data_IF_873858468628
#
_entry.id   IF_873858468628
#
_cell.length_a   1.000
_cell.length_b   1.000
_cell.length_c   1.000
_cell.angle_alpha   90.00
_cell.angle_beta   90.00
_cell.angle_gamma   90.00
#
_symmetry.space_group_name_H-M   'P 1'
#
loop_
_entity.id
_entity.type
_entity.pdbx_description
1 polymer ?
#
# COMPACT_ATOMS: atom_id res chain seq x y z
N UNK A 1 -18.36 3.27 -25.10
CA UNK A 1 -19.00 4.20 -24.70
C UNK A 1 -19.85 4.17 -23.84
N UNK A 2 -20.54 3.66 -22.91
CA UNK A 2 -21.55 3.61 -22.32
C UNK A 2 -21.57 5.24 -21.45
N UNK A 3 -22.80 5.99 -22.24
CA UNK A 3 -23.05 7.39 -21.45
C UNK A 3 -24.26 6.47 -20.43
N UNK A 4 -24.15 6.18 -19.23
CA UNK A 4 -24.91 6.02 -18.03
C UNK A 4 -24.77 7.33 -17.14
N UNK A 5 -25.31 8.74 -16.66
CA UNK A 5 -25.21 9.13 -16.25
C UNK A 5 -23.90 9.85 -15.17
N UNK A 6 -23.74 10.27 -16.95
CA UNK A 6 -22.51 11.82 -16.59
C UNK A 6 -21.32 11.51 -15.77
N UNK A 7 -20.85 9.82 -15.44
CA UNK A 7 -19.90 9.10 -15.03
C UNK A 7 -18.72 9.05 -15.95
N UNK A 8 -17.59 9.61 -15.62
CA UNK A 8 -16.37 9.55 -16.75
C UNK A 8 -14.87 8.52 -16.18
N UNK A 9 -14.43 7.74 -17.56
CA UNK A 9 -13.00 7.19 -17.13
C UNK A 9 -12.11 7.88 -18.07
N UNK A 10 -10.96 8.13 -17.32
CA UNK A 10 -9.85 8.06 -18.29
C UNK A 10 -8.61 7.29 -17.56
N UNK A 11 -7.87 6.89 -18.50
CA UNK A 11 -6.38 6.28 -17.86
C UNK A 11 -5.90 7.16 -16.85
N UNK A 12 -5.18 6.76 -16.34
CA UNK A 12 -4.54 7.73 -15.09
C UNK A 12 -2.90 7.47 -15.26
N UNK A 13 -2.51 6.68 -16.14
CA UNK A 13 -1.19 5.89 -16.67
C UNK A 13 -1.10 4.47 -16.87
N UNK A 14 -0.19 4.86 -17.88
CA UNK A 14 -0.24 3.66 -19.24
C UNK A 14 -0.15 1.98 -18.86
N UNK A 15 0.36 1.75 -17.29
CA UNK A 15 0.36 0.41 -16.85
C UNK A 15 -0.68 0.23 -15.46
N UNK A 16 -1.31 1.14 -14.76
CA UNK A 16 -1.69 1.43 -13.98
C UNK A 16 -2.89 2.33 -13.68
N UNK A 17 -3.95 2.53 -13.16
CA UNK A 17 -4.90 3.38 -12.70
C UNK A 17 -6.00 3.83 -13.60
N UNK A 18 -7.08 4.24 -13.47
CA UNK A 18 -7.97 4.77 -13.87
C UNK A 18 -8.48 6.43 -12.90
N UNK A 19 -8.78 7.76 -13.81
CA UNK A 19 -9.53 8.37 -13.19
C UNK A 19 -10.55 8.46 -13.38
N UNK A 20 -11.34 8.51 -12.47
CA UNK A 20 -12.87 8.48 -12.11
C UNK A 20 -13.22 9.70 -11.56
N UNK A 21 -14.33 10.24 -12.73
CA UNK A 21 -14.99 11.84 -13.01
C UNK A 21 -16.75 11.75 -12.90
N UNK A 22 -17.39 12.76 -12.74
CA UNK A 22 -18.67 13.11 -12.22
C UNK A 22 -19.29 12.22 -11.55
N UNK A 23 -18.61 11.83 -10.11
CA UNK A 23 -18.91 10.96 -9.11
C UNK A 23 -18.74 11.62 -7.91
N UNK A 24 -19.66 11.70 -6.98
CA UNK A 24 -19.58 11.63 -5.31
C UNK A 24 -19.57 10.29 -4.70
N UNK A 25 -18.64 9.79 -4.82
CA UNK A 25 -18.47 8.66 -3.22
C UNK A 25 -19.21 8.63 -2.33
N UNK A 26 -19.42 9.79 -1.83
CA UNK A 26 -20.21 9.71 -0.12
C UNK A 26 -22.10 9.33 -0.66
N UNK A 27 -22.67 9.31 -1.86
CA UNK A 27 -23.98 9.21 -2.56
C UNK A 27 -24.07 7.90 -3.59
N UNK A 28 -22.81 7.51 -3.94
CA UNK A 28 -22.85 6.23 -4.12
C UNK A 28 -23.58 4.78 -3.81
N UNK A 29 -24.22 4.54 -4.63
CA UNK A 29 -25.29 2.95 -4.06
C UNK A 29 -24.30 2.22 -3.93
N UNK A 30 -24.76 0.78 -3.54
CA UNK A 30 -24.05 -0.31 -3.51
C UNK A 30 -24.01 -0.94 -4.85
N UNK A 31 -24.77 -1.13 -5.80
CA UNK A 31 -25.16 -1.96 -6.92
C UNK A 31 -23.92 -1.35 -7.45
N UNK A 32 -23.53 0.11 -8.09
CA UNK A 32 -22.71 1.05 -8.67
C UNK A 32 -21.44 0.45 -7.95
N UNK A 33 -21.03 0.75 -7.14
CA UNK A 33 -19.70 -0.33 -6.58
C UNK A 33 -19.72 -1.25 -6.95
N UNK A 34 -20.49 -2.23 -6.77
CA UNK A 34 -20.65 -3.55 -7.21
C UNK A 34 -20.03 -3.98 -8.82
N UNK A 35 -21.12 -3.12 -9.43
CA UNK A 35 -21.19 -3.54 -10.99
C UNK A 35 -20.14 -2.64 -12.11
N UNK A 36 -19.69 -1.88 -11.39
CA UNK A 36 -18.73 -0.92 -12.13
C UNK A 36 -17.55 -0.25 -11.40
N UNK A 37 -17.23 0.49 -10.11
CA UNK A 37 -15.93 0.56 -9.70
C UNK A 37 -15.36 -1.19 -9.08
N UNK A 38 -15.90 -1.74 -8.50
CA UNK A 38 -15.14 -2.75 -8.26
C UNK A 38 -14.54 -3.60 -9.55
N UNK A 39 -14.93 -4.12 -10.65
CA UNK A 39 -14.40 -4.31 -11.78
C UNK A 39 -13.25 -3.30 -12.31
N UNK A 40 -13.54 -2.23 -11.97
CA UNK A 40 -12.84 -1.25 -12.88
C UNK A 40 -11.14 -1.02 -11.77
N UNK A 41 -12.19 -1.02 -10.41
CA UNK A 41 -10.39 -1.50 -9.76
C UNK A 41 -10.09 -2.04 -9.73
N UNK A 42 -10.08 -3.87 -9.77
CA UNK A 42 -9.74 -4.57 -10.25
C UNK A 42 -8.91 -4.54 -11.19
N UNK A 43 -9.10 -4.61 -12.36
CA UNK A 43 -8.59 -4.51 -13.91
C UNK A 43 -7.63 -3.31 -14.14
N UNK A 44 -7.51 -2.17 -13.36
CA UNK A 44 -6.95 -0.75 -13.20
C UNK A 44 -6.20 -0.73 -11.64
N UNK A 45 -6.07 -1.49 -10.73
CA UNK A 45 -5.61 -1.92 -9.62
C UNK A 45 -5.84 -0.34 -8.89
N UNK A 46 -5.94 0.31 -9.34
CA UNK A 46 -6.07 2.38 -8.80
C UNK A 46 -7.20 2.97 -9.30
N UNK A 47 -7.58 3.83 -8.49
CA UNK A 47 -8.78 4.67 -8.96
C UNK A 47 -8.86 5.79 -7.93
N UNK A 48 -8.61 6.72 -8.97
CA UNK A 48 -8.47 8.25 -8.61
C UNK A 48 -9.66 8.77 -8.73
N UNK A 49 -10.20 10.11 -7.22
CA UNK A 49 -11.39 10.45 -7.49
C UNK A 49 -10.95 11.90 -6.77
N UNK A 50 -10.84 13.08 -7.70
CA UNK A 50 -10.95 13.90 -7.48
C UNK A 50 -12.22 14.98 -6.42
N UNK A 51 -11.59 15.94 -6.27
CA UNK A 51 -12.60 16.90 -5.60
C UNK A 51 -13.76 16.68 -4.54
N UNK A 52 -13.53 15.15 -3.64
CA UNK A 52 -14.45 14.20 -2.90
C UNK A 52 -14.16 15.32 -1.88
N UNK A 53 -15.40 15.22 -1.18
CA UNK A 53 -15.55 15.89 0.58
C UNK A 53 -16.37 14.67 1.01
N UNK A 54 -15.32 13.91 2.03
CA UNK A 54 -15.21 12.90 2.96
C UNK A 54 -14.83 13.58 4.21
N UNK A 55 -16.14 12.79 5.02
CA UNK A 55 -15.74 12.77 6.47
C UNK A 55 -14.66 10.78 6.78
N UNK A 56 -14.45 10.96 7.76
CA UNK A 56 -13.53 10.15 8.26
C UNK A 56 -14.54 8.31 8.09
N UNK A 57 -15.87 8.67 8.77
CA UNK A 57 -16.73 7.49 8.64
C UNK A 57 -17.28 7.32 7.36
N UNK A 58 -17.21 8.39 6.26
CA UNK A 58 -17.64 8.41 5.00
C UNK A 58 -17.14 7.23 4.59
N UNK A 59 -15.34 7.85 4.58
CA UNK A 59 -14.23 6.93 3.80
C UNK A 59 -14.38 5.43 4.14
N UNK A 60 -14.59 5.01 5.44
CA UNK A 60 -14.90 3.54 6.27
C UNK A 60 -15.69 3.64 5.36
N UNK A 61 -17.37 3.81 5.25
CA UNK A 61 -18.40 2.88 4.78
C UNK A 61 -17.59 2.91 3.19
N UNK A 62 -17.30 4.02 2.56
CA UNK A 62 -17.16 3.91 1.09
C UNK A 62 -16.67 2.24 0.47
N UNK A 63 -15.65 2.50 1.30
CA UNK A 63 -14.13 1.34 0.76
C UNK A 63 -14.96 0.03 1.55
N UNK A 64 -15.56 -0.02 2.58
CA UNK A 64 -16.76 -0.98 2.70
C UNK A 64 -18.02 -1.48 1.76
N UNK A 65 -18.28 -0.77 1.13
CA UNK A 65 -19.02 -1.49 0.07
C UNK A 65 -18.58 -2.19 -0.92
N UNK A 66 -17.07 -2.00 -1.00
CA UNK A 66 -16.84 -3.04 -2.00
C UNK A 66 -16.77 -4.53 -1.65
N UNK A 67 -17.05 -5.44 -2.73
CA UNK A 67 -18.24 -6.44 -2.18
C UNK A 67 -16.59 -7.83 -1.61
N UNK A 68 -15.51 -7.19 -1.78
CA UNK A 68 -14.41 -8.31 -1.23
C UNK A 68 -13.92 -7.76 0.16
N UNK A 69 -13.88 -6.66 0.23
CA UNK A 69 -13.79 -5.89 1.22
C UNK A 69 -14.35 -6.60 2.33
N UNK A 70 -13.67 -7.39 3.61
CA UNK A 70 -13.90 -7.43 4.95
C UNK A 70 -13.87 -6.79 5.79
N UNK A 71 -15.50 -6.39 6.19
CA UNK A 71 -15.82 -5.71 7.17
C UNK A 71 -15.95 -6.19 8.81
N UNK A 72 -16.14 -7.41 8.35
CA UNK A 72 -16.34 -8.50 9.83
C UNK A 72 -14.86 -8.85 10.07
N UNK A 73 -14.05 -8.99 9.52
CA UNK A 73 -12.71 -9.00 10.74
C UNK A 73 -12.47 -7.42 11.23
N UNK A 74 -12.83 -6.11 10.18
CA UNK A 74 -13.09 -5.15 11.76
C UNK A 74 -13.48 -4.84 12.61
N UNK A 75 -14.82 -5.59 13.07
CA UNK A 75 -15.77 -5.63 14.01
C UNK A 75 -15.41 -6.34 14.89
N UNK A 76 -14.40 -7.71 14.58
CA UNK A 76 -14.34 -8.30 15.29
C UNK A 76 -12.84 -8.39 15.95
N UNK A 77 -12.58 -6.86 15.35
CA UNK A 77 -11.34 -6.24 16.03
C UNK A 77 -9.81 -7.44 15.93
N UNK A 78 -9.73 -7.99 14.79
CA UNK A 78 -8.77 -8.66 14.10
C UNK A 78 -7.94 -8.46 12.96
N UNK A 79 -8.57 -7.36 12.67
CA UNK A 79 -7.82 -6.29 11.41
C UNK A 79 -6.32 -6.40 12.03
N UNK A 80 -5.38 -6.66 11.22
CA UNK A 80 -3.69 -5.65 11.93
C UNK A 80 -3.49 -4.91 12.75
N UNK A 81 -4.85 -3.37 11.88
CA UNK A 81 -4.83 -2.00 12.44
C UNK A 81 -5.67 -1.64 13.12
N UNK A 82 -6.76 -2.55 13.61
CA UNK A 82 -8.07 -1.85 14.56
C UNK A 82 -8.00 -1.86 16.03
N UNK A 83 -7.02 -3.02 16.66
CA UNK A 83 -7.33 -2.72 17.81
C UNK A 83 -5.76 -2.27 18.56
N UNK A 84 -5.54 -1.44 19.24
CA UNK A 84 -4.43 -0.48 19.30
C UNK A 84 -3.51 -0.21 18.72
N UNK A 85 -3.32 0.24 17.77
CA UNK A 85 -3.44 1.39 17.03
C UNK A 85 -3.08 2.10 17.21
N UNK A 86 -2.50 3.08 17.56
CA UNK A 86 -2.27 4.54 18.38
C UNK A 86 -2.70 5.51 16.89
N UNK A 87 -2.20 4.72 15.34
CA UNK A 87 -2.85 5.51 14.66
C UNK A 87 -4.07 5.98 14.22
N UNK A 88 -5.05 5.34 15.06
CA UNK A 88 -6.47 4.88 14.33
C UNK A 88 -6.96 6.03 15.46
N UNK A 89 -8.56 6.61 14.64
CA UNK A 89 -9.61 7.31 15.59
C UNK A 89 -10.17 6.57 16.43
N UNK A 90 -10.04 7.07 17.62
CA UNK A 90 -10.52 6.23 18.74
C UNK A 90 -11.45 6.10 18.60
N UNK A 91 -12.68 6.79 18.22
CA UNK A 91 -13.71 6.85 17.77
C UNK A 91 -14.24 5.86 16.74
N UNK A 92 -13.23 5.60 15.72
CA UNK A 92 -13.43 4.87 14.43
C UNK A 92 -12.16 4.15 14.09
N UNK A 93 -12.04 2.77 14.79
CA UNK A 93 -10.38 2.34 14.83
C UNK A 93 -10.57 1.66 13.35
N UNK A 94 -10.80 1.91 12.53
CA UNK A 94 -11.17 1.22 10.97
C UNK A 94 -10.12 2.34 10.11
N UNK A 95 -9.92 3.56 10.74
CA UNK A 95 -9.53 4.72 10.09
C UNK A 95 -8.32 5.08 10.35
N UNK A 96 -7.22 5.79 10.04
CA UNK A 96 -6.06 5.70 10.37
C UNK A 96 -6.05 7.62 10.20
N UNK A 97 -5.46 7.87 10.37
CA UNK A 97 -4.64 9.41 10.71
C UNK A 97 -3.58 9.18 10.23
N UNK A 98 -3.05 10.14 8.98
CA UNK A 98 -1.39 9.97 8.49
C UNK A 98 -1.12 11.70 8.48
N UNK A 99 -0.02 11.80 8.80
CA UNK A 99 0.64 13.15 8.56
C UNK A 99 0.41 13.93 9.70
N UNK A 100 0.90 15.33 10.03
CA UNK A 100 1.22 16.39 11.12
C UNK A 100 0.31 17.27 10.89
N UNK A 101 -1.41 17.35 11.18
CA UNK A 101 -2.29 17.90 10.88
C UNK A 101 -1.75 19.75 12.01
N UNK A 102 -2.55 21.03 10.99
CA UNK A 102 -2.13 22.18 11.46
C UNK A 102 -3.09 22.62 12.70
N UNK A 103 -3.78 22.00 12.82
CA UNK A 103 -5.66 22.44 13.20
C UNK A 103 -5.97 21.98 14.07
N UNK A 104 -5.95 20.58 14.39
CA UNK A 104 -6.30 19.83 15.49
C UNK A 104 -5.56 19.38 16.27
N UNK A 105 -4.89 19.19 17.35
CA UNK A 105 -4.04 18.55 18.34
C UNK A 105 -4.37 17.12 19.17
N UNK A 106 -6.05 17.21 18.64
CA UNK A 106 -6.16 15.77 18.92
C UNK A 106 -6.02 14.61 18.35
N UNK A 107 -5.68 15.02 17.11
CA UNK A 107 -5.42 14.06 15.86
C UNK A 107 -4.23 13.73 15.98
N UNK A 108 -3.30 13.92 16.92
CA UNK A 108 -1.89 13.85 17.15
C UNK A 108 -1.44 12.55 17.48
N UNK A 109 -2.44 11.78 18.26
CA UNK A 109 -2.51 10.91 18.51
C UNK A 109 -2.28 9.83 17.61
N UNK A 110 -3.28 9.71 16.89
CA UNK A 110 -3.55 9.14 15.68
C UNK A 110 -1.88 9.71 14.18
N UNK A 111 -1.36 10.90 13.72
CA UNK A 111 -0.53 10.98 13.22
C UNK A 111 0.30 11.77 13.88
N UNK A 112 1.39 10.64 14.90
CA UNK A 112 2.57 10.36 15.33
C UNK A 112 3.73 10.38 14.26
N UNK A 113 4.88 11.89 14.19
CA UNK A 113 6.17 12.05 12.66
C UNK A 113 6.74 10.41 13.13
N UNK A 114 6.62 9.91 13.92
CA UNK A 114 7.56 8.59 13.54
C UNK A 114 6.57 7.33 13.04
N UNK A 115 5.57 7.17 12.79
CA UNK A 115 4.68 6.44 12.14
C UNK A 115 5.02 6.52 10.97
N UNK A 116 4.71 8.07 10.16
CA UNK A 116 5.03 8.44 9.13
C UNK A 116 6.25 8.16 8.80
N UNK A 117 7.49 7.99 8.98
CA UNK A 117 8.68 7.41 8.29
C UNK A 117 8.55 6.36 7.98
N UNK A 118 7.20 5.42 7.94
CA UNK A 118 6.90 3.90 7.57
C UNK A 118 6.36 4.30 6.27
N UNK A 119 6.77 3.37 5.16
CA UNK A 119 5.72 3.03 3.95
C UNK A 119 6.76 4.16 3.01
N UNK A 120 7.68 4.55 3.52
CA UNK A 120 8.99 5.30 2.31
C UNK A 120 9.46 3.94 1.20
N UNK A 121 9.54 3.40 1.41
CA UNK A 121 10.12 1.80 0.82
C UNK A 121 8.87 1.59 -0.14
N UNK A 122 9.43 0.76 -0.93
CA UNK A 122 8.41 -0.10 -1.90
C UNK A 122 7.50 -1.15 -1.05
N UNK A 123 6.62 -1.01 -0.69
CA UNK A 123 5.32 -2.32 0.07
C UNK A 123 4.71 -2.05 -0.57
N UNK A 124 3.58 -3.51 -0.02
CA UNK A 124 2.04 -3.84 -0.22
C UNK A 124 1.55 -3.59 0.99
N UNK A 125 0.52 -3.69 1.27
CA UNK A 125 -0.26 -3.49 3.07
C UNK A 125 -0.69 -4.72 3.56
N UNK A 126 -0.64 -6.09 2.43
CA UNK A 126 -1.35 -7.38 2.85
C UNK A 126 -2.31 -7.32 1.24
N UNK A 127 -3.48 -8.43 1.58
CA UNK A 127 -4.35 -8.57 0.54
C UNK A 127 -5.68 -7.77 0.83
N UNK A 128 -5.51 -6.48 0.85
CA UNK A 128 -6.75 -5.62 1.14
C UNK A 128 -6.75 -4.93 0.36
N UNK A 129 -7.95 -3.90 0.26
CA UNK A 129 -8.27 -2.34 -0.81
C UNK A 129 -8.26 -1.24 0.53
N UNK A 130 -7.41 -0.69 -0.07
CA UNK A 130 -6.93 0.92 0.44
C UNK A 130 -7.66 1.57 -0.28
N UNK A 131 -8.37 2.80 0.66
CA UNK A 131 -8.65 4.32 0.62
C UNK A 131 -8.19 4.95 1.32
N UNK A 132 -7.15 5.78 0.34
CA UNK A 132 -6.44 7.60 0.97
C UNK A 132 -6.98 8.32 0.95
N UNK A 133 -7.22 9.39 1.90
CA UNK A 133 -7.68 10.71 1.38
C UNK A 133 -7.09 12.03 1.95
N UNK A 134 -7.16 12.73 1.08
CA UNK A 134 -6.05 14.02 1.26
C UNK A 134 -7.14 15.02 2.06
N UNK A 135 -7.02 15.32 3.23
CA UNK A 135 -7.75 15.98 4.03
C UNK A 135 -6.76 17.57 4.12
N UNK A 136 -6.01 17.47 4.23
CA UNK A 136 -5.02 19.02 3.92
C UNK A 136 -3.71 18.27 3.55
N UNK A 137 -3.20 19.08 2.61
CA UNK A 137 -1.87 19.15 1.97
C UNK A 137 -0.98 20.26 2.23
N UNK A 138 0.39 19.88 2.13
CA UNK A 138 1.22 21.03 2.26
C UNK A 138 1.49 21.45 1.30
N UNK A 139 1.12 23.02 1.14
CA UNK A 139 1.08 24.44 0.16
C UNK A 139 2.21 24.75 -0.30
N UNK A 140 2.67 25.24 -1.10
CA UNK A 140 3.68 25.99 -1.98
C UNK A 140 5.34 24.86 -2.22
N UNK A 141 6.03 24.97 -2.20
CA UNK A 141 7.39 23.95 -2.96
C UNK A 141 7.62 22.63 -2.20
N UNK A 142 6.82 22.62 -1.03
CA UNK A 142 7.42 21.30 -0.44
C UNK A 142 6.37 20.59 -0.44
N UNK A 143 5.93 19.47 -1.45
CA UNK A 143 5.20 18.59 -1.20
C UNK A 143 5.33 17.74 -0.57
N UNK A 144 4.45 16.02 0.39
CA UNK A 144 5.14 14.63 -0.02
C UNK A 144 4.00 14.59 -1.13
N UNK A 145 4.38 13.44 -1.83
CA UNK A 145 3.75 12.68 -2.62
C UNK A 145 4.24 10.88 -2.83
N UNK A 146 3.15 10.47 -3.55
CA UNK A 146 2.53 8.87 -3.37
C UNK A 146 2.63 8.68 -4.48
N UNK A 147 4.13 7.25 -4.50
CA UNK A 147 4.52 6.52 -5.53
C UNK A 147 3.38 5.09 -5.81
N UNK A 148 3.30 4.98 -6.85
CA UNK A 148 2.55 3.47 -7.16
C UNK A 148 2.95 3.12 -8.68
N UNK A 149 3.10 1.55 -8.16
CA UNK A 149 3.39 0.83 -9.62
C UNK A 149 2.78 -0.25 -9.43
N UNK A 150 2.85 -1.26 -10.94
CA UNK A 150 1.74 -2.38 -10.99
C UNK A 150 2.27 -3.16 -10.78
N UNK A 151 2.15 -4.27 -9.77
CA UNK A 151 2.32 -5.24 -9.71
C UNK A 151 2.50 -6.49 -10.60
N UNK A 152 1.41 -6.21 -11.81
CA UNK A 152 1.13 -7.12 -12.69
C UNK A 152 1.80 -6.83 -13.93
N UNK A 153 2.05 -5.19 -14.21
CA UNK A 153 3.09 -4.69 -15.49
C UNK A 153 4.38 -5.38 -14.87
N UNK A 154 4.79 -5.38 -13.25
CA UNK A 154 6.25 -5.90 -13.06
C UNK A 154 6.53 -7.14 -13.27
N UNK A 155 5.75 -7.75 -13.35
CA UNK A 155 5.15 -9.17 -13.39
C UNK A 155 5.75 -9.42 -15.45
N UNK A 156 4.37 -8.48 -16.29
CA UNK A 156 4.50 -8.46 -17.75
C UNK A 156 5.81 -8.51 -17.79
N UNK A 157 6.73 -7.54 -17.33
CA UNK A 157 8.36 -7.41 -18.29
C UNK A 157 8.88 -8.23 -18.30
N UNK A 158 8.84 -9.19 -17.07
CA UNK A 158 9.92 -9.96 -16.72
C UNK A 158 10.08 -10.77 -18.16
N UNK A 159 11.62 -10.99 -18.44
CA UNK A 159 11.71 -12.20 -19.12
C UNK A 159 11.59 -13.84 -18.81
N UNK A 160 11.25 -14.57 -19.73
CA UNK A 160 11.30 -15.97 -19.60
C UNK A 160 11.54 -16.73 -18.14
N UNK A 161 12.97 -16.70 -18.52
CA UNK A 161 14.17 -16.93 -17.50
C UNK A 161 13.82 -16.08 -15.83
N UNK A 162 13.63 -14.54 -15.94
CA UNK A 162 13.20 -14.33 -14.27
C UNK A 162 11.85 -14.96 -14.09
N UNK A 163 10.47 -14.92 -15.28
CA UNK A 163 9.73 -15.84 -14.79
C UNK A 163 9.92 -16.94 -14.04
N UNK A 164 10.79 -18.45 -14.78
CA UNK A 164 10.63 -19.26 -14.25
C UNK A 164 11.28 -19.26 -12.82
N UNK A 165 12.16 -18.38 -12.78
CA UNK A 165 13.22 -18.19 -11.20
C UNK A 165 12.19 -17.63 -10.27
N UNK A 166 11.18 -16.82 -10.51
CA UNK A 166 10.23 -16.42 -9.33
C UNK A 166 9.21 -17.57 -9.38
N UNK A 167 8.94 -17.81 -10.09
CA UNK A 167 7.64 -19.20 -9.95
C UNK A 167 8.75 -20.15 -8.95
N UNK A 168 9.96 -20.01 -9.00
CA UNK A 168 10.51 -21.59 -8.16
C UNK A 168 11.02 -21.03 -6.85
N UNK A 169 11.06 -19.65 -6.67
CA UNK A 169 10.92 -19.08 -4.80
C UNK A 169 10.49 -19.41 -4.17
N UNK A 170 10.81 -19.39 -2.71
CA UNK A 170 10.27 -19.98 -1.80
C UNK A 170 10.87 -18.91 -0.74
N UNK A 171 9.80 -18.09 -0.03
CA UNK A 171 10.72 -16.63 1.02
C UNK A 171 9.62 -17.12 1.58
N UNK A 172 10.63 -16.63 3.24
CA UNK A 172 9.59 -16.38 4.08
C UNK A 172 9.97 -14.95 4.13
N UNK A 173 8.41 -14.58 4.88
CA UNK A 173 8.51 -13.18 5.70
C UNK A 173 8.02 -13.03 7.21
N UNK A 174 8.29 -12.30 7.65
CA UNK A 174 8.02 -11.78 8.72
C UNK A 174 8.08 -11.05 9.35
N UNK A 175 8.09 -10.54 10.73
CA UNK A 175 8.71 -9.36 11.24
C UNK A 175 9.74 -9.42 12.16
N UNK A 176 10.89 -9.98 11.87
CA UNK A 176 12.39 -10.18 12.34
C UNK A 176 13.06 -9.16 11.53
N UNK A 177 12.73 -8.03 10.70
CA UNK A 177 13.35 -7.28 10.23
C UNK A 177 12.49 -5.54 10.79
N UNK A 178 11.50 -6.13 11.81
CA UNK A 178 11.15 -4.95 12.82
C UNK A 178 11.52 -4.83 14.20
N UNK A 179 12.16 -6.34 14.32
CA UNK A 179 12.23 -7.25 16.00
C UNK A 179 14.06 -6.97 16.08
N UNK A 180 14.50 -7.26 14.86
CA UNK A 180 16.14 -7.13 15.56
C UNK A 180 16.63 -5.99 14.87
N UNK A 181 16.86 -5.28 16.37
CA UNK A 181 17.46 -3.95 16.19
C UNK A 181 16.84 -2.58 15.83
N UNK A 182 15.84 -1.98 15.74
CA UNK A 182 15.07 -1.02 15.93
C UNK A 182 15.02 -0.24 14.80
N UNK A 183 13.87 0.59 14.45
CA UNK A 183 13.41 1.27 13.88
C UNK A 183 14.67 2.13 13.08
N UNK A 184 15.68 2.59 14.06
CA UNK A 184 17.16 3.27 13.76
C UNK A 184 18.21 2.44 12.76
N UNK A 185 17.91 0.75 12.95
CA UNK A 185 18.46 0.33 11.91
C UNK A 185 17.83 0.17 10.57
N UNK A 186 16.58 0.22 10.47
CA UNK A 186 15.65 0.60 9.34
C UNK A 186 16.22 1.77 8.58
N UNK A 187 16.83 2.62 8.71
CA UNK A 187 17.45 4.28 8.16
C UNK A 187 19.32 3.55 8.43
N UNK A 188 19.94 2.97 9.39
CA UNK A 188 21.36 3.01 9.66
C UNK A 188 22.07 2.28 8.73
N UNK A 189 21.26 0.54 8.21
CA UNK A 189 21.43 -0.43 7.19
C UNK A 189 20.96 -0.06 5.90
N UNK A 190 20.54 1.55 5.43
CA UNK A 190 20.86 2.01 4.17
C UNK A 190 19.19 1.55 3.07
N UNK A 191 17.93 1.77 3.43
CA UNK A 191 17.25 1.21 2.51
C UNK A 191 16.26 2.68 2.06
N UNK A 192 16.65 3.56 1.89
CA UNK A 192 15.83 5.40 1.71
C UNK A 192 16.26 4.34 -0.54
N UNK A 193 14.92 4.64 -0.69
CA UNK A 193 14.55 5.04 -2.47
C UNK A 193 15.37 6.41 -2.50
N UNK A 194 16.46 6.54 -3.15
CA UNK A 194 16.55 8.15 -4.08
C UNK A 194 15.33 8.91 -4.10
N UNK A 195 15.92 9.81 -4.25
CA UNK A 195 14.68 11.20 -4.45
C UNK A 195 13.47 10.67 -5.25
N UNK A 196 13.83 9.94 -6.36
CA UNK A 196 13.22 9.42 -7.65
C UNK A 196 12.58 8.02 -7.17
N UNK A 197 12.90 7.35 -6.22
CA UNK A 197 12.33 5.97 -5.97
C UNK A 197 13.01 4.81 -6.34
N UNK A 198 14.15 5.16 -7.35
CA UNK A 198 14.36 4.23 -8.07
C UNK A 198 16.00 3.49 -7.49
N UNK A 199 16.39 3.66 -6.68
CA UNK A 199 17.97 3.25 -5.26
C UNK A 199 18.29 3.54 -4.48
N UNK A 200 18.30 2.01 -3.92
CA UNK A 200 18.94 1.95 -2.00
C UNK A 200 19.86 3.19 -1.83
N UNK A 201 19.78 4.38 -1.20
CA UNK A 201 20.70 4.69 -0.47
C UNK A 201 20.96 4.21 0.63
N UNK A 202 22.45 4.34 0.69
CA UNK A 202 23.27 3.97 2.04
C UNK A 202 23.59 5.27 2.57
N UNK A 203 23.28 5.39 3.80
CA UNK A 203 23.63 6.43 5.30
C UNK A 203 22.78 7.45 5.32
N UNK A 204 21.89 7.21 5.96
CA UNK A 204 20.60 8.33 5.97
C UNK A 204 20.90 7.98 7.65
N UNK A 205 21.42 9.23 8.65
CA UNK A 205 21.09 8.74 10.25
C UNK A 205 19.54 9.01 10.74
N UNK A 206 19.32 8.05 11.62
CA UNK A 206 17.81 8.26 12.21
C UNK A 206 17.93 7.95 13.57
N UNK A 207 17.99 8.90 14.64
CA UNK A 207 17.43 8.51 16.43
C UNK A 207 16.52 9.61 16.69
N UNK A 208 15.91 8.88 17.38
CA UNK A 208 14.55 9.55 18.53
C UNK A 208 13.44 8.41 19.25
N UNK A 209 13.79 6.64 18.72
CA UNK A 209 12.59 6.11 19.67
C UNK A 209 13.71 5.67 20.96
N UNK A 210 12.76 5.34 22.19
CA UNK A 210 13.49 4.92 23.43
C UNK A 210 12.85 3.11 23.81
N UNK A 211 13.63 2.02 23.96
CA UNK A 211 13.65 1.09 24.58
C UNK A 211 12.16 0.79 24.90
N UNK A 212 11.86 1.48 25.10
CA UNK A 212 10.36 1.33 26.11
C UNK A 212 9.14 1.25 24.67
N UNK A 213 9.45 2.45 23.46
CA UNK A 213 8.38 2.35 22.77
C UNK A 213 8.52 1.67 21.74
N UNK A 214 10.43 1.21 21.34
CA UNK A 214 10.40 0.21 20.63
C UNK A 214 9.70 -1.19 20.98
N UNK A 215 10.23 -2.11 22.45
CA UNK A 215 9.31 -3.21 23.27
C UNK A 215 7.59 -3.14 22.83
N UNK A 216 6.63 -1.85 23.52
CA UNK A 216 5.43 -1.88 23.12
C UNK A 216 5.29 -1.94 21.61
N UNK A 217 5.66 -2.00 20.44
CA UNK A 217 5.30 -2.62 19.40
C UNK A 217 6.36 -3.73 18.76
N UNK A 218 7.18 -4.17 19.44
CA UNK A 218 7.00 -5.46 19.14
C UNK A 218 6.32 -6.19 19.50
N UNK A 219 5.84 -6.22 20.98
CA UNK A 219 4.70 -7.02 21.50
C UNK A 219 3.47 -7.30 20.67
N UNK A 220 3.15 -6.48 19.82
CA UNK A 220 1.68 -6.00 19.23
C UNK A 220 2.62 -6.61 17.53
N UNK A 221 3.65 -7.75 17.14
CA UNK A 221 3.66 -7.79 16.29
C UNK A 221 2.16 -8.98 15.56
N UNK A 222 1.11 -8.52 14.92
CA UNK A 222 0.31 -9.13 14.31
C UNK A 222 0.77 -10.22 13.53
N UNK A 223 1.35 -11.57 13.82
CA UNK A 223 2.08 -12.73 13.18
C UNK A 223 0.96 -13.22 11.57
N UNK A 224 -0.29 -12.66 11.53
CA UNK A 224 -1.46 -12.85 10.71
C UNK A 224 -1.08 -11.97 9.14
N UNK A 225 -0.21 -10.54 9.82
CA UNK A 225 -0.15 -9.99 8.33
C UNK A 225 0.58 -10.44 7.81
N UNK A 226 1.72 -11.32 8.15
CA UNK A 226 2.64 -11.68 7.72
C UNK A 226 2.79 -13.00 6.75
N UNK A 227 1.99 -13.77 7.30
CA UNK A 227 1.68 -15.36 6.89
C UNK A 227 1.47 -15.24 4.91
N UNK A 228 0.55 -14.17 5.10
CA UNK A 228 0.46 -14.35 3.51
C UNK A 228 0.82 -13.97 2.03
N UNK A 229 2.45 -13.35 2.64
CA UNK A 229 3.13 -12.86 2.12
C UNK A 229 4.12 -14.50 1.62
N UNK A 230 4.18 -15.49 2.47
CA UNK A 230 4.97 -16.55 2.59
C UNK A 230 4.77 -17.40 1.04
N UNK A 231 6.05 -18.08 0.31
CA UNK A 231 6.19 -18.78 -0.73
C UNK A 231 6.57 -17.29 -2.16
N UNK A 232 6.30 -18.00 -3.25
CA UNK A 232 6.55 -17.03 -4.56
C UNK A 232 6.20 -15.72 -4.19
N UNK A 233 6.76 -14.87 -4.61
CA UNK A 233 6.34 -13.39 -5.37
C UNK A 233 5.45 -13.24 -6.31
N UNK A 234 5.36 -14.09 -6.72
CA UNK A 234 4.60 -14.10 -8.20
C UNK A 234 2.57 -14.86 -7.84
N UNK A 235 2.32 -14.37 -7.71
CA UNK A 235 0.60 -14.42 -7.32
C UNK A 235 -0.62 -14.32 -8.38
N UNK A 236 -1.47 -14.85 -8.25
CA UNK A 236 -2.61 -14.95 -9.20
C UNK A 236 -4.10 -14.04 -8.20
N UNK A 237 -4.26 -13.03 -9.24
CA UNK A 237 -5.25 -12.60 -8.76
C UNK A 237 -6.74 -12.85 -8.90
N UNK A 238 -7.55 -13.12 -8.21
CA UNK A 238 -8.78 -13.94 -7.95
C UNK A 238 -9.81 -13.41 -9.15
N UNK A 239 -9.98 -12.42 -9.21
CA UNK A 239 -11.28 -11.62 -10.11
C UNK A 239 -10.72 -11.21 -11.60
N UNK A 240 -8.62 -11.17 -11.86
CA UNK A 240 -8.69 -10.81 -12.76
C UNK A 240 -8.02 -11.98 -13.65
N UNK A 241 -7.93 -12.86 -12.63
CA UNK A 241 -6.56 -13.77 -13.74
C UNK A 241 -5.32 -13.56 -13.53
N UNK A 242 -5.16 -12.79 -14.21
CA UNK A 242 -3.68 -11.55 -14.23
C UNK A 242 -2.56 -11.90 -13.06
N UNK A 243 -1.31 -12.51 -13.23
CA UNK A 243 -0.22 -12.50 -12.15
C UNK A 243 0.22 -11.29 -11.95
N UNK A 244 0.69 -11.29 -10.55
CA UNK A 244 1.31 -9.89 -10.65
C UNK A 244 2.57 -10.47 -9.46
N UNK A 245 3.83 -9.49 -9.95
CA UNK A 245 4.43 -9.67 -8.72
C UNK A 245 3.88 -9.09 -7.42
N UNK A 246 3.99 -9.61 -6.21
CA UNK A 246 3.55 -9.17 -4.55
C UNK A 246 4.37 -9.79 -3.85
N UNK A 247 5.10 -8.74 -3.18
CA UNK A 247 5.50 -8.95 -2.32
C UNK A 247 6.42 -7.57 -1.58
N UNK A 248 7.39 -7.72 -0.41
CA UNK A 248 7.62 -6.90 0.75
C UNK A 248 9.04 -7.25 0.68
N UNK A 249 10.20 -6.44 -0.27
CA UNK A 249 11.64 -6.57 0.26
C UNK A 249 12.17 -6.59 1.47
N UNK A 250 11.36 -5.55 2.04
CA UNK A 250 11.78 -5.69 4.08
C UNK A 250 11.73 -6.75 4.74
N UNK A 251 10.89 -7.36 4.71
CA UNK A 251 9.96 -8.19 5.52
C UNK A 251 10.34 -9.49 5.12
N UNK A 252 11.43 -9.85 4.13
CA UNK A 252 12.41 -10.94 3.75
C UNK A 252 13.25 -11.42 4.72
N UNK A 253 12.89 -12.42 5.41
CA UNK A 253 13.79 -13.53 6.24
C UNK A 253 14.54 -14.40 6.15
N UNK A 254 13.85 -14.97 5.08
CA UNK A 254 14.26 -16.30 4.63
C UNK A 254 14.17 -16.73 3.08
N UNK A 255 15.28 -17.44 2.61
CA UNK A 255 14.94 -17.97 0.99
C UNK A 255 15.11 -19.24 1.49
N UNK A 256 14.58 -20.68 1.25
CA UNK A 256 14.55 -22.01 1.01
C UNK A 256 16.12 -22.46 0.80
N UNK A 257 16.29 -21.95 -0.75
CA UNK A 257 17.28 -22.35 -1.71
C UNK A 257 18.46 -21.17 -1.95
N UNK A 258 18.62 -20.60 -1.11
CA UNK A 258 19.72 -19.42 -1.35
C UNK A 258 20.08 -18.27 0.08
N UNK A 259 20.95 -18.09 -0.07
CA UNK A 259 21.49 -17.31 1.24
C UNK A 259 20.73 -15.47 1.22
N UNK A 260 20.38 -15.59 2.34
CA UNK A 260 19.22 -14.01 2.59
C UNK A 260 19.96 -12.85 1.48
N UNK A 261 21.26 -12.47 2.06
CA UNK A 261 21.20 -11.22 1.07
C UNK A 261 21.50 -11.58 -0.69
N UNK A 262 21.78 -12.95 -1.08
CA UNK A 262 21.62 -13.34 -2.55
C UNK A 262 19.74 -12.82 -2.40
N UNK A 263 19.35 -13.25 -1.97
CA UNK A 263 17.70 -13.42 -2.22
C UNK A 263 17.15 -12.01 -2.07
N UNK A 264 17.48 -11.02 -1.53
CA UNK A 264 17.12 -9.93 -1.37
C UNK A 264 17.91 -8.78 -2.79
N UNK A 265 19.34 -9.31 -2.86
CA UNK A 265 19.32 -9.03 -4.31
C UNK A 265 19.24 -9.34 -5.63
N UNK A 266 18.53 -10.01 -5.77
CA UNK A 266 17.72 -11.31 -6.70
C UNK A 266 16.43 -10.47 -7.06
N UNK A 267 15.62 -10.13 -5.47
CA UNK A 267 14.19 -9.92 -5.32
C UNK A 267 13.81 -8.46 -5.65
N UNK A 268 15.41 -7.42 -5.76
CA UNK A 268 15.57 -5.68 -6.24
C UNK A 268 15.57 -5.94 -7.82
N UNK A 269 16.89 -6.97 -8.05
CA UNK A 269 16.73 -7.08 -9.31
C UNK A 269 15.34 -7.57 -10.16
N UNK A 270 15.00 -8.57 -10.15
CA UNK A 270 13.03 -9.04 -9.96
C UNK A 270 12.18 -7.81 -10.17
N UNK A 271 12.39 -6.73 -9.16
CA UNK A 271 11.45 -5.75 -9.00
C UNK A 271 11.69 -4.28 -9.65
N UNK A 272 13.07 -4.43 -9.73
CA UNK A 272 13.60 -2.90 -10.59
C UNK A 272 12.86 -2.19 -12.22
N UNK A 273 12.64 -3.26 -12.81
CA UNK A 273 12.09 -2.99 -14.28
C UNK A 273 10.12 -2.71 -13.92
N UNK A 274 9.59 -3.18 -13.09
CA UNK A 274 8.34 -2.68 -13.19
C UNK A 274 8.14 -1.75 -11.97
N UNK A 275 9.26 -1.46 -11.02
CA UNK A 275 9.00 -0.18 -10.12
C UNK A 275 10.18 0.94 -10.33
N UNK A 276 10.50 1.10 -11.78
CA UNK A 276 11.33 2.24 -12.40
C UNK A 276 11.14 3.04 -13.29
N UNK A 277 11.44 3.97 -13.40
CA UNK A 277 11.31 4.85 -14.34
C UNK A 277 9.68 5.36 -15.11
N UNK A 278 9.46 5.09 -16.47
CA UNK A 278 8.00 5.40 -16.76
C UNK A 278 7.10 4.29 -16.25
N UNK A 279 7.42 3.11 -15.53
CA UNK A 279 6.22 2.12 -14.77
C UNK A 279 5.85 3.06 -13.84
N UNK A 280 6.46 3.78 -13.19
CA UNK A 280 5.53 4.48 -11.67
C UNK A 280 5.21 6.15 -11.94
N UNK A 281 3.88 5.80 -11.25
CA UNK A 281 3.13 6.76 -11.49
C UNK A 281 3.31 7.61 -10.33
N UNK A 282 3.52 8.87 -10.26
CA UNK A 282 3.54 9.99 -8.59
C UNK A 282 2.58 10.84 -8.74
N UNK A 283 1.90 10.43 -7.63
CA UNK A 283 0.63 11.24 -7.40
C UNK A 283 1.28 12.50 -6.15
N UNK A 284 1.53 13.89 -7.08
CA UNK A 284 1.31 14.75 -6.25
C UNK A 284 -0.07 15.65 -5.65
N UNK A 285 -0.37 15.23 -4.37
CA UNK A 285 -1.66 14.92 -3.57
C UNK A 285 -2.34 16.65 -3.66
N UNK A 286 -4.19 16.92 -4.09
CA UNK A 286 -4.71 17.74 -3.95
C UNK A 286 -5.92 17.51 -2.44
N UNK A 287 -5.86 18.84 -2.04
CA UNK A 287 -7.02 18.60 -1.13
C UNK A 287 -8.34 17.86 -1.59
N UNK A 288 -9.10 16.90 -1.27
CA UNK A 288 -10.08 16.36 -1.56
C UNK A 288 -9.76 14.99 -2.56
N UNK A 289 -8.78 14.94 -2.92
CA UNK A 289 -7.66 13.64 -3.89
C UNK A 289 -8.53 12.32 -2.73
N UNK A 290 -8.71 11.33 -3.63
CA UNK A 290 -8.94 10.05 -2.90
C UNK A 290 -8.11 8.77 -4.13
N UNK A 291 -7.51 8.75 -3.61
CA UNK A 291 -7.23 7.19 -3.93
C UNK A 291 -7.70 5.98 -3.74
N UNK A 292 -8.44 4.99 -4.47
CA UNK A 292 -8.43 3.43 -3.87
C UNK A 292 -7.51 2.57 -4.53
N UNK A 293 -6.45 1.98 -3.86
CA UNK A 293 -6.12 0.59 -4.54
C UNK A 293 -6.29 -0.26 -4.05
N UNK A 294 -6.11 -1.35 -4.90
CA UNK A 294 -5.83 -2.60 -4.59
C UNK A 294 -4.32 -3.42 -4.68
N UNK A 295 -4.57 -4.03 -3.05
CA UNK A 295 -2.84 -4.32 -2.61
C UNK A 295 -2.27 -5.24 -3.53
N UNK A 296 -3.73 -6.27 -3.84
CA UNK A 296 -2.83 -7.64 -4.83
C UNK A 296 -2.44 -7.48 -6.05
N UNK A 297 -2.51 -6.09 -6.37
CA UNK A 297 -2.20 -5.80 -7.18
C UNK A 297 -0.93 -4.51 -7.68
N UNK A 298 -1.08 -3.89 -6.90
CA UNK A 298 -0.08 -2.77 -6.23
C UNK A 298 0.85 -2.28 -5.25
N UNK A 299 2.05 -1.77 -5.70
CA UNK A 299 3.17 -1.64 -5.02
C UNK A 299 2.68 -0.03 -4.83
N UNK A 300 3.38 0.41 -3.28
CA UNK A 300 3.80 1.93 -3.27
C UNK A 300 4.20 2.10 -2.33
N UNK A 301 4.89 3.49 -2.65
CA UNK A 301 6.33 4.04 -1.73
C UNK A 301 5.60 5.66 -1.23
N UNK A 302 5.64 5.90 -0.26
CA UNK A 302 5.75 7.59 0.29
C UNK A 302 6.76 8.22 -0.27
N UNK A 303 6.99 9.37 -0.47
CA UNK A 303 8.33 10.44 -0.51
C UNK A 303 8.26 10.91 0.69
N UNK A 304 9.77 11.14 1.06
CA UNK A 304 9.89 12.12 2.01
C UNK A 304 9.10 13.03 2.85
N UNK A 305 9.09 12.74 4.06
CA UNK A 305 8.47 13.59 4.87
C UNK A 305 8.93 15.07 4.39
N UNK A 306 7.82 16.48 4.25
CA UNK A 306 8.20 17.71 4.29
C UNK A 306 7.56 18.07 6.09
N UNK A 307 8.29 19.32 6.87
CA UNK A 307 8.24 20.10 7.27
C UNK A 307 7.36 20.93 7.18
N UNK A 308 5.83 20.55 6.93
CA UNK A 308 4.57 21.72 6.76
C UNK A 308 3.17 20.03 6.86
N UNK A 309 2.08 21.15 7.40
CA UNK A 309 1.13 20.50 8.01
C UNK A 309 0.34 19.65 6.43
N UNK A 310 0.45 18.34 6.64
CA UNK A 310 -0.50 17.31 6.08
C UNK A 310 -1.57 16.09 6.88
N UNK A 311 -2.61 16.01 5.95
CA UNK A 311 -3.84 15.35 6.99
C UNK A 311 -4.29 13.98 6.12
N UNK A 312 -3.83 12.90 5.86
CA UNK A 312 -4.45 12.24 5.50
C UNK A 312 -5.78 10.86 6.15
N UNK A 313 -6.89 10.37 5.86
CA UNK A 313 -7.23 9.72 6.20
C UNK A 313 -7.36 8.16 5.44
N UNK A 314 -6.45 7.29 6.06
CA UNK A 314 -6.59 6.04 5.28
C UNK A 314 -7.65 4.40 5.87
N UNK A 315 -7.99 4.18 4.89
CA UNK A 315 -8.87 2.99 5.74
C UNK A 315 -8.13 1.72 5.11
N UNK A 316 -7.91 0.71 5.46
CA UNK A 316 -7.42 -0.62 4.63
C UNK A 316 -8.37 -2.00 5.22
N UNK A 317 -9.22 -2.58 4.59
CA UNK A 317 -10.11 -3.61 4.41
C UNK A 317 -9.46 -4.75 4.04
N UNK A 318 -8.88 -5.64 4.70
CA UNK A 318 -8.98 -7.07 4.03
C UNK A 318 -9.30 -7.78 2.63
N UNK A 319 -8.89 -8.34 1.56
CA UNK A 319 -10.08 -8.69 1.16
C UNK A 319 -10.36 -10.15 1.57
N UNK A 320 -11.45 -10.57 1.31
CA UNK A 320 -12.18 -12.12 1.94
C UNK A 320 -11.51 -13.12 0.63
N UNK A 321 -11.23 -12.95 -0.10
CA UNK A 321 -10.65 -13.60 -1.36
C UNK A 321 -8.98 -13.79 -1.45
N UNK A 322 -8.01 -14.45 -1.15
CA UNK A 322 -6.97 -14.55 -1.10
C UNK A 322 -6.26 -15.19 -2.28
N UNK A 323 -5.29 -14.38 -2.69
CA UNK A 323 -4.20 -14.60 -3.68
C UNK A 323 -3.85 -16.31 -3.83
N UNK A 324 -3.41 -16.94 -5.28
CA UNK A 324 -2.98 -17.77 -5.46
C UNK A 324 -1.60 -17.98 -5.56
N UNK A 325 -1.04 -18.95 -5.49
CA UNK A 325 0.74 -18.89 -5.86
C UNK A 325 0.36 -18.91 -7.60
N UNK A 326 0.83 -18.00 -8.33
CA UNK A 326 1.21 -18.61 -9.74
C UNK A 326 1.64 -20.02 -9.78
N UNK A 327 1.31 -20.54 -11.52
CA UNK A 327 2.13 -22.13 -11.51
C UNK A 327 2.70 -21.73 -12.71
N UNK A 328 3.51 -22.78 -12.97
CA UNK A 328 3.96 -22.73 -14.32
C UNK A 328 2.50 -22.97 -15.56
N UNK A 329 2.35 -22.64 -16.54
CA UNK A 329 1.75 -23.39 -17.17
C UNK A 329 2.33 -24.55 -18.27
N UNK A 330 2.10 -25.61 -17.95
CA UNK A 330 2.74 -26.62 -18.52
C UNK A 330 2.78 -26.74 -20.13
N UNK A 331 3.35 -26.48 -21.01
CA UNK A 331 3.34 -26.41 -22.24
C UNK A 331 2.36 -27.00 -23.49
#
# INVERSE_FOLDING_TARGET
MGEDGGITTSVLHPFLGAVVEGLDVSSIGQEAVTSFLAPLLESHGLLLFRNQKLSPGGLLEFVGRFPDADVEELQKQSQPFADGDPSCLPELPGVRVLGTPSSDRALWHGAVPEANDLGMEWHTDGCGITGLYAAQVPHGERTRSTLWASGYHAWDVLSDEAKKQVLGMNFVFGPRYLLDESVANMCRYGGRMSENGLRRVKDVDAAALTKEQLQRREGASNARRYVHLNGSPARQHPFTGRTALWTVPLLLQECQDMGLEQAKIQLEEILLPGLSGDAVYRHDWRVGDLVLFDNRSMMHSATKLVDAPQLMYQVFLRTKTQMKFAKQTQP
#
